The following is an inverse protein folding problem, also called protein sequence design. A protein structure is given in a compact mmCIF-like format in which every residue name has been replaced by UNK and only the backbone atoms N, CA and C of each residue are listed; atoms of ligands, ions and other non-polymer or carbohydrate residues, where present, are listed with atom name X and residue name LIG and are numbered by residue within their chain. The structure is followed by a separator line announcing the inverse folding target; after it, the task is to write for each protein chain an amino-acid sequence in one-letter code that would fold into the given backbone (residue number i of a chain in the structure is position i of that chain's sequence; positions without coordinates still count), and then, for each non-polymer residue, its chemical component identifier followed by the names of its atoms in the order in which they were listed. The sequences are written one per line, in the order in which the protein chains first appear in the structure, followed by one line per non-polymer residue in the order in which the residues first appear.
data_IF_018324992872
#
_entry.id   IF_018324992872
#
_cell.length_a   1.000
_cell.length_b   1.000
_cell.length_c   1.000
_cell.angle_alpha   90.00
_cell.angle_beta   90.00
_cell.angle_gamma   90.00
#
_symmetry.space_group_name_H-M   'P 1'
#
loop_
_entity.id
_entity.type
_entity.pdbx_description
1 polymer ?
#
# COMPACT_ATOMS: atom_id res chain seq x y z
N UNK A 1 13.62 10.49 12.95
CA UNK A 1 12.87 9.47 12.46
C UNK A 1 11.40 10.73 13.56
N UNK A 2 10.16 10.76 12.36
CA UNK A 2 9.29 11.45 12.80
C UNK A 2 8.23 10.91 13.71
N UNK A 3 7.98 11.67 14.40
CA UNK A 3 7.07 10.99 15.85
C UNK A 3 5.78 9.99 15.22
N UNK A 4 5.63 10.35 13.92
CA UNK A 4 4.38 9.87 13.14
C UNK A 4 4.91 8.47 12.89
N UNK A 5 5.60 8.14 12.17
CA UNK A 5 6.59 6.63 12.11
C UNK A 5 6.67 5.88 12.79
N UNK A 6 7.23 6.64 14.24
CA UNK A 6 7.20 5.56 15.84
C UNK A 6 5.43 5.16 16.28
N UNK A 7 4.41 6.12 16.00
CA UNK A 7 3.00 5.40 16.23
C UNK A 7 2.86 4.44 15.14
N UNK A 8 3.28 4.46 13.91
CA UNK A 8 2.95 3.65 13.14
C UNK A 8 3.74 2.01 13.55
N UNK A 9 5.05 2.17 14.19
CA UNK A 9 5.62 1.04 13.97
C UNK A 9 5.57 0.92 16.01
N UNK A 10 4.91 1.50 16.79
CA UNK A 10 4.47 0.92 18.14
C UNK A 10 3.40 0.74 18.48
N UNK A 11 2.42 0.94 17.55
CA UNK A 11 1.25 0.83 18.09
C UNK A 11 0.58 -1.02 17.78
N UNK A 12 0.21 -1.56 18.53
CA UNK A 12 -0.34 -2.74 18.24
C UNK A 12 -1.75 -3.18 17.13
N UNK A 13 -2.55 -2.03 17.39
CA UNK A 13 -3.90 -2.27 16.33
C UNK A 13 -3.51 -1.67 15.73
N UNK A 14 -4.05 -2.43 14.84
CA UNK A 14 -4.30 -2.50 13.21
C UNK A 14 -4.92 -1.36 12.20
N UNK A 15 -6.21 -0.84 13.05
CA UNK A 15 -6.91 0.26 12.70
C UNK A 15 -6.43 1.54 12.82
N UNK A 16 -5.93 1.94 13.73
CA UNK A 16 -5.02 2.81 14.38
C UNK A 16 -3.83 2.74 13.04
N UNK A 17 -2.95 1.79 13.27
CA UNK A 17 -1.45 2.44 12.71
C UNK A 17 -1.99 2.29 10.65
N UNK A 18 -3.26 1.84 10.48
CA UNK A 18 -4.20 2.18 8.99
C UNK A 18 -4.42 3.36 8.73
N UNK A 19 -5.61 4.16 9.87
CA UNK A 19 -5.92 5.39 9.87
C UNK A 19 -4.83 6.34 9.64
N UNK A 20 -3.65 6.56 10.52
CA UNK A 20 -2.28 6.88 10.36
C UNK A 20 -1.98 7.46 9.38
N UNK A 21 -1.74 5.58 8.14
CA UNK A 21 -0.97 5.73 7.36
C UNK A 21 -1.96 6.35 6.00
N UNK A 22 -3.06 6.32 6.36
CA UNK A 22 -4.20 7.08 5.54
C UNK A 22 -4.09 8.17 5.34
N UNK A 23 -4.11 9.13 6.81
CA UNK A 23 -3.94 10.26 7.00
C UNK A 23 -2.43 11.23 6.50
N UNK A 24 -1.25 10.69 6.40
CA UNK A 24 -0.55 11.07 6.11
C UNK A 24 0.21 10.90 4.50
N UNK A 25 -0.14 9.64 4.01
CA UNK A 25 0.16 8.90 2.91
C UNK A 25 -0.27 10.00 1.62
N UNK A 26 0.36 10.17 0.20
CA UNK A 26 -0.80 10.51 -1.03
C UNK A 26 -0.90 8.84 -1.63
N UNK A 27 -2.05 9.32 -2.27
CA UNK A 27 -2.74 8.10 -2.56
C UNK A 27 -2.28 7.98 -4.17
N UNK A 28 -1.68 6.59 -4.42
CA UNK A 28 -1.42 6.62 -5.73
C UNK A 28 -2.40 5.41 -6.41
N UNK A 29 -2.75 5.54 -7.70
CA UNK A 29 -3.62 5.06 -8.64
C UNK A 29 -3.40 3.30 -8.22
N UNK A 30 -4.26 2.02 -8.01
CA UNK A 30 -3.43 1.25 -8.17
C UNK A 30 -4.73 0.03 -8.86
N UNK A 31 -4.07 -1.22 -8.91
CA UNK A 31 -4.87 -2.43 -9.72
C UNK A 31 -6.11 -3.07 -8.85
N UNK A 32 -7.20 -2.78 -9.36
CA UNK A 32 -8.21 -4.10 -9.48
C UNK A 32 -8.38 -5.59 -9.72
N UNK A 33 -8.62 -5.99 -9.38
CA UNK A 33 -8.25 -7.43 -9.28
C UNK A 33 -10.45 -8.17 -8.71
N UNK A 34 -10.63 -9.05 -9.94
CA UNK A 34 -12.16 -8.88 -9.75
C UNK A 34 -12.63 -9.09 -8.05
N UNK A 35 -11.59 -10.02 -7.11
CA UNK A 35 -11.82 -10.24 -5.76
C UNK A 35 -11.13 -9.08 -5.03
N UNK A 36 -10.20 -8.52 -5.27
CA UNK A 36 -9.20 -7.92 -4.61
C UNK A 36 -9.02 -6.56 -5.06
N UNK A 37 -8.81 -5.42 -4.49
CA UNK A 37 -8.32 -4.35 -4.96
C UNK A 37 -6.77 -3.97 -3.69
N UNK A 38 -6.24 -3.70 -4.64
CA UNK A 38 -4.63 -3.22 -4.21
C UNK A 38 -4.75 -1.76 -4.09
N UNK A 39 -4.67 -1.03 -3.04
CA UNK A 39 -4.26 0.68 -2.67
C UNK A 39 -2.71 0.73 -2.12
N UNK A 40 -1.67 1.57 -2.83
CA UNK A 40 -0.83 2.24 -2.49
C UNK A 40 -0.65 3.49 -1.93
N UNK A 41 -0.14 4.05 -1.05
CA UNK A 41 -0.26 5.12 -0.09
C UNK A 41 1.17 5.18 -0.55
N UNK A 42 2.04 6.41 -1.20
CA UNK A 42 3.16 6.76 -0.51
C UNK A 42 3.50 8.02 1.16
N UNK A 43 3.98 7.45 1.52
CA UNK A 43 4.41 7.94 2.63
C UNK A 43 6.19 8.48 3.07
N UNK A 44 6.11 10.00 3.04
CA UNK A 44 7.93 10.42 2.96
C UNK A 44 8.60 9.65 1.98
N UNK A 45 9.49 8.82 2.59
CA UNK A 45 10.65 7.98 1.54
C UNK A 45 10.25 6.82 1.36
N UNK A 46 9.13 5.78 1.98
CA UNK A 46 8.56 4.46 1.27
C UNK A 46 7.20 4.81 0.84
N UNK A 47 6.83 3.26 0.38
CA UNK A 47 5.50 2.95 0.18
C UNK A 47 4.85 1.80 1.18
N UNK A 48 3.65 2.26 1.44
CA UNK A 48 2.75 1.47 1.88
C UNK A 48 1.65 0.62 1.12
N UNK A 49 1.72 -0.55 0.86
CA UNK A 49 0.78 -1.19 -0.10
C UNK A 49 -0.16 -2.02 0.92
N UNK A 50 -1.66 -1.68 0.66
CA UNK A 50 -2.99 -2.38 1.08
C UNK A 50 -3.56 -3.53 0.37
N UNK A 51 -4.03 -4.56 0.68
CA UNK A 51 -4.86 -5.57 -0.35
C UNK A 51 -5.92 -5.96 0.64
N UNK A 52 -7.21 -5.26 -0.17
CA UNK A 52 -8.49 -5.46 0.50
C UNK A 52 -8.88 -6.72 -0.25
N UNK A 53 -9.61 -6.89 0.42
CA UNK A 53 -10.45 -8.42 0.14
C UNK A 53 -11.83 -8.22 -0.01
N UNK A 54 -12.35 -8.48 -1.55
CA UNK A 54 -14.16 -7.52 -1.28
C UNK A 54 -14.88 -8.28 -1.13
N UNK A 55 -14.95 -9.88 -0.96
CA UNK A 55 -15.50 -11.07 0.09
C UNK A 55 -15.25 -10.58 1.41
N UNK A 56 -14.51 -10.02 2.24
CA UNK A 56 -14.22 -9.93 3.63
C UNK A 56 -14.43 -8.73 4.08
N UNK A 57 -15.05 -7.77 2.99
CA UNK A 57 -14.63 -6.35 3.07
C UNK A 57 -14.00 -5.90 4.22
N UNK A 58 -12.55 -6.25 3.88
CA UNK A 58 -11.83 -5.48 5.04
C UNK A 58 -10.02 -5.70 4.07
N UNK A 59 -9.23 -5.35 4.98
CA UNK A 59 -7.55 -4.68 4.36
C UNK A 59 -7.60 -6.32 5.06
N UNK A 60 -6.54 -7.02 4.39
CA UNK A 60 -6.13 -8.39 4.42
C UNK A 60 -4.86 -8.48 4.73
N UNK A 61 -3.75 -7.31 4.31
CA UNK A 61 -2.39 -7.40 4.25
C UNK A 61 -1.92 -5.93 4.13
N UNK A 62 -1.04 -5.85 4.92
CA UNK A 62 -0.16 -4.15 4.83
C UNK A 62 0.98 -4.56 4.56
N UNK A 63 1.62 -3.81 3.41
CA UNK A 63 3.34 -4.04 3.53
C UNK A 63 3.67 -2.50 3.19
N UNK A 64 4.98 -2.59 4.10
CA UNK A 64 5.56 -1.83 3.96
C UNK A 64 6.97 -1.83 2.70
N UNK A 65 6.89 -1.47 1.60
CA UNK A 65 7.76 -1.59 0.70
C UNK A 65 8.63 -0.12 0.09
N UNK A 66 9.81 -0.46 0.18
CA UNK A 66 10.77 0.48 -0.22
C UNK A 66 10.91 1.19 -1.62
N UNK A 67 11.28 2.35 -2.03
CA UNK A 67 10.77 2.86 -3.61
C UNK A 67 11.65 2.17 -4.35
N UNK A 68 12.99 1.30 -4.13
CA UNK A 68 13.27 0.18 -5.56
C UNK A 68 12.49 -0.67 -5.68
N UNK A 69 12.24 -1.71 -4.20
CA UNK A 69 11.15 -2.69 -4.77
C UNK A 69 9.69 -2.47 -4.87
N UNK A 70 9.35 -0.92 -4.53
CA UNK A 70 8.11 -0.82 -5.52
C UNK A 70 8.18 0.09 -6.63
N UNK A 71 9.41 0.13 -7.44
CA UNK A 71 9.60 0.41 -8.77
C UNK A 71 9.84 -0.85 -9.63
N UNK A 72 10.67 -2.01 -9.29
CA UNK A 72 10.22 -3.54 -9.49
C UNK A 72 9.41 -4.00 -10.01
N UNK A 73 8.91 -3.94 -8.64
CA UNK A 73 7.43 -4.97 -8.43
C UNK A 73 6.42 -4.13 -9.60
N UNK A 74 6.00 -2.65 -9.30
CA UNK A 74 5.21 -2.34 -10.57
C UNK A 74 5.61 -1.81 -12.01
N UNK A 75 6.64 -1.13 -12.50
CA UNK A 75 7.06 -1.14 -13.29
C UNK A 75 6.97 -2.69 -14.26
N UNK A 76 7.40 -3.70 -13.79
CA UNK A 76 6.89 -4.70 -14.91
C UNK A 76 5.97 -5.38 -15.01
N UNK A 77 4.88 -4.73 -13.92
CA UNK A 77 3.35 -4.85 -14.35
C UNK A 77 2.84 -4.10 -15.53
N UNK A 78 3.50 -2.62 -15.38
CA UNK A 78 2.97 -2.18 -16.25
C UNK A 78 3.52 -2.12 -17.74
N UNK A 79 4.99 -2.66 -17.63
CA UNK A 79 5.36 -3.48 -18.81
C UNK A 79 4.60 -4.81 -19.41
N UNK A 80 4.30 -5.38 -18.29
CA UNK A 80 3.32 -6.68 -18.73
C UNK A 80 1.97 -6.39 -19.61
N UNK A 81 1.11 -5.41 -19.18
CA UNK A 81 -0.26 -4.26 -19.32
C UNK A 81 -0.18 -4.27 -20.61
N UNK A 82 1.07 -3.41 -20.70
CA UNK A 82 1.26 -2.99 -22.25
C UNK A 82 1.62 -3.81 -23.36
N UNK A 83 2.18 -4.97 -22.84
CA UNK A 83 2.61 -6.32 -24.00
C UNK A 83 1.48 -7.19 -24.17
N UNK A 84 0.26 -7.45 -23.23
CA UNK A 84 -1.16 -7.87 -23.20
C UNK A 84 -2.00 -7.16 -23.79
N UNK A 85 -1.50 -5.57 -23.94
CA UNK A 85 -2.37 -5.43 -25.07
C UNK A 85 -2.29 -4.69 -26.20
#
# INVERSE_FOLDING_TARGET
MSEILQEIFTSTDLDIRLQVLLEIGKEILTINKPNKFIKIYQIDDFYVELIYKNELKKITYINLIDPQEFLEKYNNYNLLNKLMN
#
